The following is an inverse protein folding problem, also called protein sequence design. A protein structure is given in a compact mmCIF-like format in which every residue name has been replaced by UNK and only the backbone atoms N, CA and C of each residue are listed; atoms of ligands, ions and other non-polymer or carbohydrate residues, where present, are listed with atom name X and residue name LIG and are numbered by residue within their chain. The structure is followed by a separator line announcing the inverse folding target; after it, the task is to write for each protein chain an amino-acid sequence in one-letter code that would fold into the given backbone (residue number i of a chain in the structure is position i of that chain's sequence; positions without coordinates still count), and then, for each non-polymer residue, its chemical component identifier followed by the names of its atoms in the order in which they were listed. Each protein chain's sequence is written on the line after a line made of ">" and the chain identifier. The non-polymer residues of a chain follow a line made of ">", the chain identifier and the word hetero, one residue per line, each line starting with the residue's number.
data_IF_534737344266
#
_entry.id   IF_534737344266
#
_cell.length_a   1.000
_cell.length_b   1.000
_cell.length_c   1.000
_cell.angle_alpha   90.00
_cell.angle_beta   90.00
_cell.angle_gamma   90.00
#
_symmetry.space_group_name_H-M   'P 1'
#
loop_
_entity.id
_entity.type
_entity.pdbx_description
1 polymer ?
#
# COMPACT_ATOMS: atom_id res chain seq x y z
N UNK A 1 -8.13 -40.55 -1.96
CA UNK A 1 -8.34 -40.36 -3.16
C UNK A 1 -8.49 -38.48 -3.19
N UNK A 2 -7.09 -37.84 -3.65
CA UNK A 2 -7.56 -36.34 -4.02
C UNK A 2 -8.62 -36.13 -5.12
N UNK A 3 -9.37 -35.89 -4.70
CA UNK A 3 -10.69 -35.21 -5.79
C UNK A 3 -9.98 -34.48 -7.05
N UNK A 4 -10.09 -34.49 -8.34
CA UNK A 4 -9.24 -34.28 -9.44
C UNK A 4 -10.01 -32.50 -9.39
N UNK A 5 -9.08 -31.39 -9.44
CA UNK A 5 -9.72 -30.02 -9.18
C UNK A 5 -10.24 -30.37 -10.62
N UNK A 6 -11.76 -29.24 -11.13
CA UNK A 6 -11.85 -28.75 -12.20
C UNK A 6 -11.10 -28.22 -12.88
N UNK A 7 -11.72 -27.97 -14.05
CA UNK A 7 -10.44 -27.76 -15.52
C UNK A 7 -11.16 -26.28 -15.92
N UNK A 8 -10.65 -25.23 -15.75
CA UNK A 8 -10.60 -23.80 -16.45
C UNK A 8 -9.66 -24.01 -17.60
N UNK A 9 -10.91 -23.67 -18.95
CA UNK A 9 -10.11 -23.70 -20.16
C UNK A 9 -9.85 -22.25 -20.53
N UNK A 10 -8.80 -21.65 -21.24
CA UNK A 10 -8.93 -20.57 -21.93
C UNK A 10 -9.03 -20.65 -23.27
N UNK A 11 -9.32 -19.13 -23.89
CA UNK A 11 -9.21 -18.67 -25.55
C UNK A 11 -7.94 -19.17 -25.85
N UNK A 12 -8.11 -19.33 -27.32
CA UNK A 12 -6.66 -19.30 -27.72
C UNK A 12 -5.52 -18.29 -28.00
N UNK A 13 -4.36 -18.11 -27.19
CA UNK A 13 -3.16 -17.46 -26.43
C UNK A 13 -3.53 -16.49 -25.79
N UNK A 14 -4.50 -17.07 -24.86
CA UNK A 14 -4.59 -16.11 -23.38
C UNK A 14 -3.30 -16.67 -22.09
N UNK A 15 -3.09 -17.80 -22.44
CA UNK A 15 -2.15 -18.71 -21.70
C UNK A 15 -0.73 -17.57 -21.48
N UNK A 16 -0.48 -16.96 -22.54
CA UNK A 16 0.92 -15.88 -23.22
C UNK A 16 0.83 -15.73 -21.52
N UNK A 17 0.07 -14.58 -21.32
CA UNK A 17 0.97 -13.30 -20.20
C UNK A 17 1.08 -14.53 -18.77
N UNK A 18 0.25 -15.68 -18.94
CA UNK A 18 0.61 -16.43 -17.53
C UNK A 18 1.61 -17.36 -18.01
N UNK A 19 2.43 -17.52 -19.21
CA UNK A 19 3.14 -17.95 -19.15
C UNK A 19 4.75 -17.13 -19.16
N UNK A 20 4.33 -15.90 -19.01
CA UNK A 20 5.66 -14.89 -18.69
C UNK A 20 5.37 -14.43 -17.30
N UNK A 21 4.57 -14.65 -16.32
CA UNK A 21 4.54 -14.87 -15.03
C UNK A 21 3.29 -13.81 -14.49
N UNK A 22 2.54 -13.62 -15.29
CA UNK A 22 1.19 -12.79 -14.93
C UNK A 22 0.46 -13.55 -14.15
N UNK A 23 -0.11 -13.12 -13.22
CA UNK A 23 -1.13 -14.11 -12.15
C UNK A 23 -2.97 -13.91 -12.33
N UNK A 24 -2.95 -12.84 -13.22
CA UNK A 24 -4.58 -12.67 -13.28
C UNK A 24 -5.16 -13.42 -14.74
N UNK A 25 -6.08 -14.19 -15.01
CA UNK A 25 -6.94 -14.60 -15.87
C UNK A 25 -8.00 -13.59 -15.86
N UNK A 26 -8.28 -13.10 -16.89
CA UNK A 26 -9.82 -12.02 -16.68
C UNK A 26 -10.68 -13.12 -17.81
N UNK A 27 -12.04 -12.48 -17.41
CA UNK A 27 -13.43 -13.17 -17.55
C UNK A 27 -13.29 -13.40 -19.03
N UNK A 28 -12.63 -12.48 -20.22
CA UNK A 28 -13.07 -12.78 -21.58
C UNK A 28 -12.09 -13.64 -22.17
N UNK A 29 -11.04 -13.99 -21.69
CA UNK A 29 -9.52 -14.87 -21.52
C UNK A 29 -10.37 -16.71 -21.65
N UNK A 30 -11.55 -16.81 -20.62
CA UNK A 30 -11.84 -18.18 -20.80
C UNK A 30 -12.89 -18.42 -21.78
N UNK A 31 -12.74 -19.57 -22.16
CA UNK A 31 -13.45 -19.94 -23.31
C UNK A 31 -14.76 -21.22 -21.88
N UNK A 32 -16.03 -19.96 -22.29
CA UNK A 32 -17.25 -20.72 -21.78
C UNK A 32 -17.91 -21.11 -21.97
N UNK A 33 -17.92 -21.93 -23.21
CA UNK A 33 -18.01 -22.60 -23.84
C UNK A 33 -17.65 -24.05 -23.36
N UNK A 34 -16.86 -24.37 -23.28
CA UNK A 34 -16.21 -25.27 -22.47
C UNK A 34 -16.02 -25.49 -21.00
N UNK A 35 -15.91 -24.15 -20.32
CA UNK A 35 -15.75 -24.49 -18.94
C UNK A 35 -17.11 -22.96 -18.59
N UNK A 36 -17.89 -23.28 -18.46
CA UNK A 36 -18.78 -22.25 -18.26
C UNK A 36 -18.41 -21.92 -16.51
N UNK A 37 -18.52 -20.59 -16.89
CA UNK A 37 -17.48 -20.08 -15.26
C UNK A 37 -19.00 -19.93 -14.18
N UNK A 38 -20.33 -20.01 -14.29
CA UNK A 38 -21.05 -20.07 -13.89
C UNK A 38 -21.48 -21.05 -12.61
N UNK A 39 -20.65 -22.64 -13.42
CA UNK A 39 -20.80 -23.52 -13.05
C UNK A 39 -19.80 -23.95 -11.48
N UNK A 40 -18.81 -22.59 -11.83
CA UNK A 40 -17.70 -22.49 -10.20
C UNK A 40 -18.48 -21.58 -9.43
N UNK A 41 -18.10 -22.04 -8.17
CA UNK A 41 -18.41 -20.83 -6.95
C UNK A 41 -17.13 -20.22 -6.73
N UNK A 42 -17.39 -19.04 -6.12
CA UNK A 42 -16.74 -17.57 -6.04
C UNK A 42 -15.17 -18.60 -4.86
N UNK A 43 -13.85 -18.62 -5.69
CA UNK A 43 -13.06 -19.10 -4.58
C UNK A 43 -12.46 -20.77 -4.77
N UNK A 44 -13.23 -21.17 -5.47
CA UNK A 44 -12.84 -22.62 -5.98
C UNK A 44 -11.57 -22.50 -6.02
N UNK A 45 -10.81 -24.00 -6.42
CA UNK A 45 -9.87 -24.17 -6.79
C UNK A 45 -9.27 -24.82 -7.90
N UNK A 46 -8.76 -24.13 -8.84
CA UNK A 46 -9.01 -24.95 -10.27
C UNK A 46 -7.88 -25.21 -11.17
N UNK A 47 -7.77 -26.61 -11.97
CA UNK A 47 -6.39 -26.15 -13.08
C UNK A 47 -6.63 -25.34 -14.36
N UNK A 48 -5.27 -24.77 -14.39
CA UNK A 48 -5.64 -23.86 -16.00
C UNK A 48 -4.86 -24.66 -16.82
N UNK A 49 -6.01 -24.92 -18.00
CA UNK A 49 -5.34 -25.26 -18.60
C UNK A 49 -5.25 -24.40 -20.51
N UNK A 50 -4.68 -24.79 -21.17
CA UNK A 50 -4.67 -23.99 -22.74
C UNK A 50 -5.77 -24.15 -23.40
N UNK A 51 -5.99 -23.58 -24.57
CA UNK A 51 -6.96 -24.09 -25.53
C UNK A 51 -7.10 -25.21 -26.02
N UNK A 52 -5.49 -25.85 -26.13
CA UNK A 52 -4.94 -27.51 -26.44
C UNK A 52 -5.55 -28.47 -25.14
N UNK A 53 -5.78 -27.52 -24.03
CA UNK A 53 -5.95 -28.72 -23.08
C UNK A 53 -4.25 -28.90 -22.29
N UNK A 54 -3.14 -28.43 -22.55
CA UNK A 54 -2.07 -28.38 -22.04
C UNK A 54 -2.25 -27.45 -20.30
N UNK A 55 -1.52 -28.25 -19.81
CA UNK A 55 -1.41 -27.55 -18.35
C UNK A 55 -0.85 -26.12 -18.13
N UNK A 56 -1.14 -25.09 -17.72
CA UNK A 56 -0.73 -23.70 -16.97
C UNK A 56 -0.21 -23.65 -15.92
N UNK A 57 -1.29 -24.39 -14.43
CA UNK A 57 -1.18 -24.14 -13.32
C UNK A 57 -2.19 -24.17 -12.50
N UNK A 58 -2.07 -24.25 -11.41
CA UNK A 58 -3.07 -24.00 -10.33
C UNK A 58 -3.72 -22.65 -9.98
N UNK A 59 -5.06 -22.68 -9.63
CA UNK A 59 -5.55 -21.18 -9.45
C UNK A 59 -6.86 -21.03 -8.61
N UNK A 60 -7.42 -20.19 -7.98
CA UNK A 60 -8.41 -20.13 -7.46
C UNK A 60 -9.05 -19.37 -8.38
N UNK A 61 -10.80 -19.35 -8.68
CA UNK A 61 -11.53 -18.79 -9.57
C UNK A 61 -12.54 -17.65 -8.96
N UNK A 62 -12.61 -16.76 -9.58
CA UNK A 62 -13.88 -16.10 -9.07
C UNK A 62 -14.83 -16.09 -10.27
N UNK A 63 -16.23 -16.42 -10.46
CA UNK A 63 -17.37 -16.41 -12.00
C UNK A 63 -17.63 -15.09 -11.81
N UNK A 64 -17.70 -14.19 -10.68
CA UNK A 64 -18.18 -12.92 -10.49
C UNK A 64 -17.46 -12.14 -10.31
N UNK A 65 -15.96 -11.58 -10.88
CA UNK A 65 -15.34 -11.12 -10.67
C UNK A 65 -14.72 -11.05 -12.51
N UNK A 66 -14.16 -9.82 -12.12
CA UNK A 66 -13.37 -8.93 -13.69
C UNK A 66 -12.37 -9.86 -14.19
N UNK A 67 -11.39 -10.43 -13.05
CA UNK A 67 -10.35 -11.50 -12.65
C UNK A 67 -10.78 -12.68 -12.38
N UNK A 68 -11.18 -13.37 -13.51
CA UNK A 68 -11.79 -14.53 -13.21
C UNK A 68 -11.24 -15.86 -12.46
N UNK A 69 -10.11 -15.67 -12.27
CA UNK A 69 -9.00 -16.78 -11.85
C UNK A 69 -7.88 -15.83 -11.28
N UNK A 70 -7.16 -16.33 -10.36
CA UNK A 70 -5.23 -16.22 -10.22
C UNK A 70 -4.73 -16.97 -9.83
N UNK A 71 -4.09 -17.32 -10.32
CA UNK A 71 -2.74 -18.49 -10.68
C UNK A 71 -2.58 -18.23 -9.34
N UNK A 72 -1.82 -19.46 -8.45
CA UNK A 72 -0.63 -19.94 -6.95
C UNK A 72 0.07 -20.15 -7.52
N UNK A 73 0.41 -21.09 -8.86
CA UNK A 73 0.92 -22.16 -9.06
C UNK A 73 1.41 -22.16 -10.41
N UNK A 74 2.45 -22.07 -11.20
CA UNK A 74 2.84 -22.54 -12.38
C UNK A 74 2.79 -24.13 -12.96
N UNK A 75 2.31 -24.79 -11.72
CA UNK A 75 2.65 -26.21 -11.81
C UNK A 75 0.80 -27.01 -11.69
N UNK A 76 0.28 -27.20 -12.44
CA UNK A 76 -0.71 -28.00 -12.39
C UNK A 76 -1.36 -28.95 -11.25
N UNK A 77 -0.14 -30.04 -11.03
CA UNK A 77 0.13 -30.84 -9.88
C UNK A 77 0.17 -30.32 -8.00
N UNK A 78 0.10 -28.71 -8.38
CA UNK A 78 0.55 -28.10 -6.88
C UNK A 78 -0.74 -28.46 -5.96
N UNK A 79 -0.83 -28.95 -4.98
CA UNK A 79 -1.60 -29.15 -3.40
C UNK A 79 -1.61 -27.88 -3.03
N UNK A 80 -2.26 -27.17 -2.73
CA UNK A 80 -2.30 -25.72 -2.06
C UNK A 80 -3.02 -25.85 -0.98
N UNK A 81 -1.90 -26.43 0.41
CA UNK A 81 -2.50 -26.60 1.30
C UNK A 81 -1.48 -26.01 2.86
N UNK A 82 -1.72 -26.04 3.72
CA UNK A 82 -0.73 -25.49 4.52
C UNK A 82 0.93 -25.75 4.73
N UNK A 83 1.10 -26.73 4.29
CA UNK A 83 2.79 -26.94 3.73
C UNK A 83 3.06 -26.04 2.57
N UNK A 84 2.40 -25.72 1.78
CA UNK A 84 2.21 -24.59 0.60
C UNK A 84 2.24 -22.82 1.13
N UNK A 85 1.27 -22.91 1.50
CA UNK A 85 1.40 -21.61 2.55
C UNK A 85 2.19 -21.35 3.22
N UNK A 86 2.74 -22.43 3.95
CA UNK A 86 4.24 -21.93 4.79
C UNK A 86 5.67 -22.20 4.08
N UNK A 87 5.66 -22.73 3.17
CA UNK A 87 6.98 -22.47 2.35
C UNK A 87 6.72 -21.03 1.66
N UNK A 88 5.81 -20.49 1.16
CA UNK A 88 5.45 -18.93 0.52
C UNK A 88 5.57 -18.17 1.48
N UNK A 89 4.89 -18.07 2.85
CA UNK A 89 5.17 -17.46 3.91
C UNK A 89 6.97 -17.15 4.37
N UNK A 90 7.49 -18.19 4.22
CA UNK A 90 9.00 -18.34 4.75
C UNK A 90 9.91 -18.09 3.61
N UNK A 91 9.20 -17.72 2.45
CA UNK A 91 10.12 -17.06 1.46
C UNK A 91 10.05 -15.87 1.52
N UNK A 92 8.90 -15.10 1.37
CA UNK A 92 8.26 -13.81 1.87
C UNK A 92 9.51 -13.10 2.54
N UNK A 93 8.96 -14.10 4.00
CA UNK A 93 9.69 -13.49 5.04
C UNK A 93 11.25 -13.56 5.30
N UNK A 94 11.68 -14.29 4.70
CA UNK A 94 13.34 -14.66 4.21
C UNK A 94 13.80 -13.23 3.37
N UNK A 95 13.01 -12.90 2.73
CA UNK A 95 13.42 -11.74 1.95
C UNK A 95 13.28 -9.85 2.79
N UNK A 96 12.60 -10.06 3.34
CA UNK A 96 12.37 -9.16 4.50
C UNK A 96 13.05 -8.99 5.22
N UNK A 97 13.48 -10.57 6.17
CA UNK A 97 14.22 -10.30 7.34
C UNK A 97 15.99 -9.73 6.47
N UNK A 98 16.55 -9.98 5.59
CA UNK A 98 17.42 -9.66 4.63
C UNK A 98 17.72 -8.47 4.44
N UNK A 99 16.47 -7.48 4.61
CA UNK A 99 16.44 -5.72 4.30
C UNK A 99 16.14 -5.17 5.59
N UNK A 100 15.65 -5.67 6.14
CA UNK A 100 14.55 -4.67 7.76
C UNK A 100 15.74 -5.15 8.94
N UNK A 101 16.35 -4.59 9.74
CA UNK A 101 16.57 -5.02 10.61
C UNK A 101 15.39 -5.62 12.09
N UNK A 102 14.32 -4.59 11.86
CA UNK A 102 13.31 -5.22 12.53
C UNK A 102 12.31 -5.61 11.89
N UNK A 103 11.31 -6.81 12.89
CA UNK A 103 9.96 -7.14 11.85
C UNK A 103 9.38 -6.45 12.03
N UNK A 104 8.98 -5.27 11.48
CA UNK A 104 7.74 -4.00 11.09
C UNK A 104 8.31 -3.60 9.68
N UNK A 105 7.68 -4.33 8.83
CA UNK A 105 7.15 -4.20 7.27
C UNK A 105 5.83 -5.18 6.93
N UNK A 106 5.73 -5.13 5.63
CA UNK A 106 4.78 -5.80 4.91
C UNK A 106 5.45 -6.95 4.25
N UNK A 107 4.87 -7.68 5.07
CA UNK A 107 5.57 -9.42 5.07
C UNK A 107 4.82 -9.71 3.69
N UNK A 108 3.17 -9.72 3.30
CA UNK A 108 3.04 -10.50 1.79
C UNK A 108 2.56 -8.95 1.52
N UNK A 109 2.87 -9.01 0.39
CA UNK A 109 2.11 -7.87 -0.81
C UNK A 109 1.43 -8.83 -2.08
N UNK A 110 0.70 -9.46 -1.78
CA UNK A 110 -0.58 -10.04 -2.55
C UNK A 110 0.67 -10.95 -3.75
N UNK A 111 -0.12 -10.86 -5.16
CA UNK A 111 0.39 -11.37 -6.25
C UNK A 111 2.02 -11.60 -6.16
N UNK A 112 2.51 -10.24 -5.73
CA UNK A 112 4.27 -10.02 -5.91
C UNK A 112 5.45 -11.19 -4.85
N UNK A 113 4.08 -11.90 -4.01
CA UNK A 113 4.75 -12.56 -3.12
C UNK A 113 4.38 -14.36 -3.52
N UNK A 114 3.32 -14.07 -4.56
CA UNK A 114 2.78 -15.36 -5.24
C UNK A 114 2.20 -15.51 -3.99
N UNK A 115 1.48 -14.97 -3.31
CA UNK A 115 -0.06 -15.35 -2.84
C UNK A 115 -1.30 -14.25 -3.16
N UNK A 116 -1.56 -14.01 -4.21
CA UNK A 116 -2.65 -13.12 -4.76
C UNK A 116 -4.16 -13.33 -3.76
N UNK A 117 -4.31 -11.82 -3.64
CA UNK A 117 -5.08 -11.38 -2.85
C UNK A 117 -4.82 -11.46 -1.24
N UNK A 118 -3.52 -11.68 -0.68
CA UNK A 118 -3.17 -11.78 0.39
C UNK A 118 -2.82 -10.38 1.18
N UNK A 119 -2.85 -9.66 1.73
CA UNK A 119 -2.04 -8.48 2.51
C UNK A 119 -1.62 -8.93 4.17
N UNK A 120 -0.30 -8.88 4.52
CA UNK A 120 0.21 -9.28 5.88
C UNK A 120 1.28 -8.23 6.09
N UNK A 121 0.77 -7.20 6.92
CA UNK A 121 1.39 -6.17 7.36
C UNK A 121 2.17 -7.00 9.38
N UNK A 122 3.41 -6.85 9.20
CA UNK A 122 3.58 -7.21 10.40
C UNK A 122 4.38 -6.19 10.94
N UNK A 123 4.15 -6.27 12.68
CA UNK A 123 4.47 -5.11 13.78
C UNK A 123 5.13 -5.99 14.64
N UNK A 124 6.07 -6.51 14.97
CA UNK A 124 7.27 -7.49 15.70
C UNK A 124 5.83 -8.41 16.00
N UNK A 125 5.87 -8.82 16.77
CA UNK A 125 4.75 -10.09 17.44
C UNK A 125 3.56 -10.19 16.85
N UNK A 126 3.50 -8.79 16.25
CA UNK A 126 1.73 -8.70 15.86
C UNK A 126 1.48 -8.72 14.43
N UNK A 127 0.52 -9.51 13.98
CA UNK A 127 0.72 -9.41 12.27
C UNK A 127 -0.84 -8.73 11.90
N UNK A 128 -0.87 -8.32 10.95
CA UNK A 128 -2.43 -7.53 10.37
C UNK A 128 -2.70 -8.27 9.13
N UNK A 129 -3.41 -8.99 8.80
CA UNK A 129 -4.19 -9.61 7.92
C UNK A 129 -4.99 -9.34 6.91
N UNK A 130 -5.04 -9.38 5.55
CA UNK A 130 -6.34 -8.95 4.92
C UNK A 130 -6.27 -9.88 4.05
N UNK A 131 -7.59 -10.72 3.53
CA UNK A 131 -7.80 -11.55 2.49
C UNK A 131 -8.61 -10.88 1.45
N UNK A 132 -8.54 -10.22 0.48
CA UNK A 132 -9.17 -9.38 0.01
C UNK A 132 -9.69 -10.20 -1.78
N UNK A 133 -9.63 -11.57 -1.88
CA UNK A 133 -10.13 -12.27 -2.71
C UNK A 133 -11.13 -13.44 -2.22
N UNK A 134 -11.57 -13.97 -3.33
CA UNK A 134 -12.64 -15.13 -2.59
C UNK A 134 -11.97 -16.04 -2.44
N UNK A 135 -11.13 -16.44 -3.06
CA UNK A 135 -9.99 -17.56 -3.19
C UNK A 135 -9.34 -17.40 -1.68
N UNK A 136 -8.64 -16.33 -1.65
CA UNK A 136 -7.89 -16.27 -0.37
C UNK A 136 -8.70 -16.26 0.86
N UNK A 137 -9.85 -15.71 1.06
CA UNK A 137 -10.88 -15.47 2.21
C UNK A 137 -11.01 -17.36 2.45
N UNK A 138 -11.38 -18.05 1.75
CA UNK A 138 -11.60 -19.46 1.66
C UNK A 138 -10.06 -19.75 2.57
N UNK A 139 -8.72 -19.61 1.79
CA UNK A 139 -7.57 -19.95 2.41
C UNK A 139 -7.29 -19.33 3.43
N UNK A 140 -7.95 -18.32 4.32
CA UNK A 140 -8.02 -17.32 5.33
C UNK A 140 -7.26 -18.51 6.61
N UNK A 141 -7.83 -19.62 6.91
CA UNK A 141 -7.57 -20.49 7.97
C UNK A 141 -6.74 -21.56 8.23
N UNK A 142 -6.03 -21.45 6.60
CA UNK A 142 -4.58 -22.34 6.70
C UNK A 142 -3.82 -21.31 6.64
N UNK A 143 -3.86 -19.84 5.81
CA UNK A 143 -3.46 -18.80 6.42
C UNK A 143 -2.79 -18.16 8.00
N UNK A 144 -3.51 -18.39 8.24
CA UNK A 144 -3.41 -18.13 9.99
C UNK A 144 -2.43 -19.05 10.62
N UNK A 145 -3.00 -20.49 10.30
CA UNK A 145 -1.77 -21.62 10.91
C UNK A 145 -0.63 -21.77 10.41
N UNK A 146 -0.52 -21.12 9.08
CA UNK A 146 0.76 -20.87 8.49
C UNK A 146 1.78 -20.02 9.31
N UNK A 147 0.82 -18.86 9.43
CA UNK A 147 1.88 -17.24 10.07
C UNK A 147 2.15 -18.11 11.71
N UNK A 148 1.17 -18.96 12.28
CA UNK A 148 1.29 -19.09 13.63
C UNK A 148 2.58 -20.05 13.85
N UNK A 149 2.45 -20.96 12.54
CA UNK A 149 3.69 -21.69 12.05
C UNK A 149 5.16 -21.35 11.86
N UNK A 150 5.01 -19.84 11.21
CA UNK A 150 6.52 -19.40 10.98
C UNK A 150 6.60 -18.56 11.68
N UNK A 151 5.95 -17.86 12.58
CA UNK A 151 5.97 -16.35 13.01
C UNK A 151 5.51 -16.21 14.92
N UNK A 152 4.80 -17.27 15.23
CA UNK A 152 4.40 -17.53 16.84
C UNK A 152 3.90 -16.46 17.26
N UNK A 153 2.50 -15.52 16.19
CA UNK A 153 2.80 -14.18 16.84
C UNK A 153 1.85 -14.24 18.30
N UNK A 154 1.87 -13.08 19.35
CA UNK A 154 0.87 -13.00 20.23
C UNK A 154 -0.34 -12.69 19.76
N UNK A 155 -0.50 -11.86 18.33
CA UNK A 155 -1.64 -12.55 18.19
C UNK A 155 -2.08 -11.33 16.46
N UNK A 156 -2.95 -12.11 15.97
CA UNK A 156 -3.21 -11.84 14.27
C UNK A 156 -4.61 -10.95 14.49
N UNK A 157 -4.71 -9.99 13.92
CA UNK A 157 -5.43 -9.13 13.38
C UNK A 157 -6.01 -9.42 11.87
N UNK A 158 -7.56 -9.85 11.52
CA UNK A 158 -7.98 -10.24 10.38
C UNK A 158 -8.51 -8.60 9.86
N UNK A 159 -7.76 -7.69 9.47
CA UNK A 159 -8.75 -6.39 8.83
C UNK A 159 -9.09 -6.79 7.68
N UNK A 160 -10.30 -7.27 7.91
CA UNK A 160 -11.30 -7.96 6.39
C UNK A 160 -12.46 -6.66 5.87
N UNK A 161 -12.08 -5.25 6.12
CA UNK A 161 -13.31 -4.05 6.28
C UNK A 161 -12.47 -3.06 5.28
N UNK A 162 -11.77 -3.70 4.33
CA UNK A 162 -11.60 -2.66 2.71
C UNK A 162 -12.85 -2.69 1.93
N UNK A 163 -12.73 -2.17 1.09
CA UNK A 163 -13.45 -2.18 0.03
C UNK A 163 -13.11 -2.75 -1.35
N UNK A 164 -12.16 -3.37 -1.66
CA UNK A 164 -11.94 -4.89 -2.20
C UNK A 164 -13.15 -5.53 -1.89
N UNK A 165 -13.11 -6.07 -0.63
CA UNK A 165 -14.12 -6.87 -0.57
C UNK A 165 -15.17 -7.19 -0.87
N UNK A 166 -15.92 -6.00 -0.89
CA UNK A 166 -17.12 -5.93 -1.77
C UNK A 166 -16.96 -6.09 -3.07
N UNK A 167 -16.20 -5.78 -3.97
CA UNK A 167 -15.57 -6.05 -5.13
C UNK A 167 -16.15 -7.57 -5.27
N UNK A 168 -15.59 -8.18 -4.34
CA UNK A 168 -15.37 -9.76 -4.37
C UNK A 168 -16.37 -10.56 -3.82
N UNK A 169 -17.77 -9.61 -3.28
CA UNK A 169 -19.06 -10.06 -3.23
C UNK A 169 -18.60 -11.10 -1.71
N UNK A 170 -18.12 -10.29 -0.41
CA UNK A 170 -17.19 -11.07 0.80
C UNK A 170 -17.81 -10.07 2.24
N UNK A 171 -18.31 -10.44 2.53
CA UNK A 171 -18.61 -9.91 3.75
C UNK A 171 -17.26 -9.11 4.79
N UNK A 172 -17.52 -7.81 5.30
CA UNK A 172 -16.46 -6.88 5.70
C UNK A 172 -16.81 -7.20 7.36
N UNK A 173 -15.47 -7.54 8.05
CA UNK A 173 -15.31 -8.43 8.94
C UNK A 173 -14.02 -8.14 9.99
N UNK A 174 -13.84 -7.38 11.17
CA UNK A 174 -12.62 -7.28 11.76
C UNK A 174 -12.65 -8.39 13.30
N UNK A 175 -12.05 -9.40 13.06
CA UNK A 175 -11.98 -10.28 14.25
C UNK A 175 -10.15 -10.05 14.47
N UNK A 176 -10.22 -10.52 15.71
CA UNK A 176 -8.80 -10.83 16.39
C UNK A 176 -8.63 -12.43 16.99
N UNK A 177 -7.48 -12.90 16.71
CA UNK A 177 -6.83 -14.42 17.23
C UNK A 177 -5.33 -14.34 17.93
N UNK A 178 -5.62 -14.34 19.10
CA UNK A 178 -5.00 -14.17 20.24
C UNK A 178 -4.95 -12.40 20.92
N UNK A 179 -4.29 -12.35 21.50
CA UNK A 179 -4.40 -10.99 21.88
C UNK A 179 -3.81 -10.13 20.91
N UNK A 180 -4.67 -8.96 20.95
CA UNK A 180 -4.49 -7.56 19.63
C UNK A 180 -4.52 -6.36 20.42
N UNK A 181 -4.06 -5.64 20.51
CA UNK A 181 -4.50 -3.70 21.17
C UNK A 181 -4.69 -3.12 19.94
N UNK A 182 -5.47 -2.39 20.27
CA UNK A 182 -6.11 -1.28 19.83
C UNK A 182 -4.92 -0.61 18.85
N UNK A 183 -4.38 -0.49 19.35
CA UNK A 183 -2.41 0.60 19.16
C UNK A 183 -1.23 -0.55 19.17
N UNK A 184 -0.46 -0.67 18.32
CA UNK A 184 0.50 -1.67 18.05
C UNK A 184 2.19 -0.85 18.00
N UNK A 185 2.87 -1.24 18.75
CA UNK A 185 4.00 -0.95 18.80
C UNK A 185 4.52 -0.60 16.85
N UNK A 186 5.45 -0.12 16.67
CA UNK A 186 6.80 -0.22 15.68
C UNK A 186 7.58 0.45 15.89
N UNK A 187 9.10 0.15 15.18
CA UNK A 187 10.40 1.20 15.15
C UNK A 187 10.38 0.87 13.72
N UNK A 188 10.50 2.06 12.94
CA UNK A 188 11.09 2.24 11.74
C UNK A 188 12.54 3.10 11.97
N UNK A 189 13.24 2.61 11.26
CA UNK A 189 14.60 3.06 10.90
C UNK A 189 15.25 3.87 12.48
N UNK A 190 14.40 3.20 13.77
CA UNK A 190 15.45 3.66 14.75
C UNK A 190 14.33 4.50 15.86
N UNK A 191 13.07 5.43 15.03
CA UNK A 191 12.19 5.95 15.63
C UNK A 191 10.66 5.04 16.08
N UNK A 192 10.48 5.08 16.64
CA UNK A 192 9.46 4.57 17.98
C UNK A 192 8.08 5.10 17.50
N UNK A 193 6.97 4.48 17.30
CA UNK A 193 5.75 4.89 16.85
C UNK A 193 4.77 3.79 17.35
N UNK A 194 3.48 4.70 17.69
CA UNK A 194 2.36 3.55 17.74
C UNK A 194 1.46 3.64 16.22
N UNK A 195 1.01 2.77 15.88
CA UNK A 195 0.11 2.40 14.68
C UNK A 195 -1.24 2.23 15.47
N UNK A 196 -2.70 2.89 15.26
CA UNK A 196 -3.30 2.48 15.63
C UNK A 196 -4.30 1.34 15.14
N UNK A 197 -4.01 0.08 14.90
CA UNK A 197 -3.98 -0.84 13.64
C UNK A 197 -5.83 -2.08 14.27
N UNK A 198 -6.88 -1.15 14.53
CA UNK A 198 -7.98 -1.64 14.96
C UNK A 198 -8.66 -0.47 14.32
N UNK A 199 -8.40 0.85 14.21
CA UNK A 199 -9.50 1.96 13.92
C UNK A 199 -8.99 2.46 12.96
N UNK A 200 -7.40 2.46 12.81
CA UNK A 200 -6.46 3.45 11.83
C UNK A 200 -6.98 2.90 10.62
N UNK A 201 -6.73 3.75 9.36
CA UNK A 201 -6.99 3.21 8.13
C UNK A 201 -5.84 2.40 7.46
N UNK A 202 -6.01 2.03 6.44
CA UNK A 202 -5.22 0.22 5.62
C UNK A 202 -5.05 -0.68 6.81
N UNK A 203 -3.76 -1.11 7.36
CA UNK A 203 -3.38 -1.86 8.54
C UNK A 203 -3.03 -0.87 9.96
N UNK A 204 -3.22 0.40 9.78
CA UNK A 204 -2.49 0.84 10.46
C UNK A 204 -1.41 1.74 10.73
N UNK A 205 -0.46 1.40 9.73
CA UNK A 205 0.69 2.04 9.37
C UNK A 205 0.91 1.87 7.56
N UNK A 206 1.81 3.29 7.20
CA UNK A 206 2.21 3.11 6.00
C UNK A 206 3.70 2.57 5.86
N UNK A 207 3.74 1.67 5.49
CA UNK A 207 5.21 0.98 5.64
C UNK A 207 5.61 1.48 3.71
N UNK A 208 4.31 1.26 2.92
CA UNK A 208 4.57 1.42 1.62
C UNK A 208 5.96 3.09 0.79
N UNK A 209 5.83 4.02 2.06
CA UNK A 209 6.41 5.08 2.44
C UNK A 209 7.74 5.19 3.12
N UNK A 210 8.05 3.91 3.70
CA UNK A 210 9.44 3.50 4.48
C UNK A 210 10.45 4.46 3.90
N UNK A 211 11.16 3.99 2.76
CA UNK A 211 12.28 3.98 1.90
C UNK A 211 12.10 5.95 1.82
N UNK A 212 10.76 6.75 1.75
CA UNK A 212 10.95 7.96 1.20
C UNK A 212 11.10 8.63 2.37
N UNK A 213 10.48 7.98 3.65
CA UNK A 213 11.01 8.60 5.21
C UNK A 213 12.03 8.79 5.54
N UNK A 214 12.80 7.64 4.93
CA UNK A 214 14.40 7.77 5.24
C UNK A 214 14.97 8.63 4.26
N UNK A 215 15.22 8.66 3.19
CA UNK A 215 15.38 9.36 1.69
C UNK A 215 15.10 10.81 2.33
N UNK A 216 14.13 11.23 2.62
CA UNK A 216 13.49 12.60 3.25
C UNK A 216 14.69 13.60 4.41
N UNK A 217 15.04 12.60 5.36
CA UNK A 217 15.85 12.85 6.19
C UNK A 217 17.03 13.87 5.57
N UNK A 218 17.98 13.74 4.36
CA UNK A 218 18.65 14.56 3.89
C UNK A 218 18.66 15.84 3.76
N UNK A 219 17.23 16.30 3.87
CA UNK A 219 16.77 17.33 3.50
C UNK A 219 16.11 18.70 4.76
N UNK A 220 15.57 18.08 5.75
CA UNK A 220 14.85 18.24 7.43
C UNK A 220 16.06 18.99 8.30
N UNK A 221 17.91 18.72 8.29
CA UNK A 221 18.25 19.46 9.55
C UNK A 221 18.27 20.77 9.63
N UNK A 222 17.71 21.12 10.30
CA UNK A 222 17.74 22.27 11.03
C UNK A 222 16.72 23.72 9.91
N UNK A 223 15.79 22.72 9.35
CA UNK A 223 14.45 22.83 8.95
C UNK A 223 12.76 23.28 9.68
N UNK A 224 12.23 23.93 9.22
CA UNK A 224 11.14 24.37 9.47
C UNK A 224 10.66 23.02 8.71
N UNK A 225 10.09 22.40 8.99
CA UNK A 225 9.08 21.11 8.03
C UNK A 225 7.25 21.32 8.20
N UNK A 226 6.74 20.97 7.32
CA UNK A 226 5.05 21.06 7.32
C UNK A 226 4.85 19.91 6.53
N UNK A 227 4.04 18.68 7.23
CA UNK A 227 3.55 17.71 7.30
C UNK A 227 2.28 17.22 6.82
N UNK A 228 1.81 17.72 5.87
CA UNK A 228 0.29 17.65 5.47
C UNK A 228 -0.30 16.41 5.02
N UNK A 229 -1.35 16.13 5.37
CA UNK A 229 -1.64 14.76 5.57
C UNK A 229 -1.38 13.82 6.49
N UNK A 230 -0.55 14.46 7.68
CA UNK A 230 0.59 14.11 8.73
C UNK A 230 0.22 12.25 9.41
N UNK A 231 -1.17 11.90 8.92
CA UNK A 231 -2.08 11.05 9.44
C UNK A 231 -1.33 10.49 11.53
N UNK A 232 -0.66 10.01 11.92
CA UNK A 232 -0.21 9.07 13.23
C UNK A 232 1.70 9.93 12.93
N UNK A 233 1.82 10.99 12.17
CA UNK A 233 2.98 12.19 11.89
C UNK A 233 4.05 11.20 11.90
N UNK A 234 4.41 10.58 10.82
CA UNK A 234 5.74 9.49 10.13
C UNK A 234 6.43 10.39 9.66
N UNK A 235 5.98 11.65 8.81
CA UNK A 235 7.16 12.22 8.52
C UNK A 235 7.55 13.62 9.41
N UNK A 236 6.20 14.13 9.95
CA UNK A 236 6.93 15.00 11.17
C UNK A 236 7.52 14.62 12.16
N UNK A 237 7.73 13.78 12.65
CA UNK A 237 8.67 13.38 14.09
C UNK A 237 9.51 12.71 13.60
N UNK A 238 9.23 11.78 12.09
CA UNK A 238 10.72 11.44 11.44
C UNK A 238 11.90 12.96 11.11
N UNK A 239 11.17 14.07 10.80
CA UNK A 239 12.02 15.55 10.87
C UNK A 239 12.62 16.06 11.51
N UNK A 240 11.93 15.37 12.97
CA UNK A 240 12.54 16.22 14.29
C UNK A 240 13.54 15.46 14.56
N UNK A 241 13.18 13.98 14.72
CA UNK A 241 14.17 13.10 15.31
C UNK A 241 15.62 13.27 14.37
N UNK A 242 15.43 13.62 12.77
CA UNK A 242 17.09 13.52 12.27
C UNK A 242 16.97 15.26 12.02
N UNK A 243 16.55 15.95 13.29
CA UNK A 243 17.05 17.44 13.48
C UNK A 243 16.64 18.69 13.27
N UNK A 244 15.49 18.44 12.52
CA UNK A 244 14.63 19.58 12.34
C UNK A 244 14.07 20.28 13.32
N UNK A 245 14.52 21.76 12.54
CA UNK A 245 13.77 22.78 14.24
C UNK A 245 12.42 23.14 14.49
N UNK A 246 11.51 22.74 13.35
CA UNK A 246 10.71 22.69 13.70
C UNK A 246 9.85 21.57 12.97
N UNK A 247 8.01 21.11 12.94
CA UNK A 247 7.60 19.69 12.23
C UNK A 247 6.72 20.59 12.48
N UNK A 248 5.61 20.91 11.86
CA UNK A 248 4.02 20.98 12.02
C UNK A 248 3.18 19.80 10.92
N UNK A 249 2.31 19.12 11.88
CA UNK A 249 1.70 18.16 11.61
C UNK A 249 0.20 19.04 11.27
N UNK A 250 -0.81 18.81 9.70
CA UNK A 250 -1.97 18.93 9.37
C UNK A 250 -2.75 17.74 8.87
N UNK A 251 -3.35 17.67 9.94
CA UNK A 251 -4.66 16.34 9.27
C UNK A 251 -6.32 16.97 9.84
N UNK A 252 -7.04 16.08 9.31
CA UNK A 252 -8.56 16.31 9.22
C UNK A 252 -9.21 15.66 10.58
N UNK A 253 -8.34 14.33 11.05
CA UNK A 253 -8.49 13.69 11.71
C UNK A 253 -8.37 13.99 13.66
N UNK A 254 -8.73 14.43 14.17
CA UNK A 254 -8.22 14.64 15.55
C UNK A 254 -8.25 13.21 16.06
N UNK A 255 -8.52 12.55 16.25
CA UNK A 255 -7.93 10.57 16.92
C UNK A 255 -5.99 10.95 16.07
N UNK A 256 -6.17 11.09 14.94
CA UNK A 256 -4.61 11.08 14.37
C UNK A 256 -3.78 11.84 14.93
N UNK A 257 -3.83 13.43 14.79
CA UNK A 257 -3.25 13.83 15.60
C UNK A 257 -3.21 14.04 17.33
N UNK A 258 -3.91 13.70 18.07
CA UNK A 258 -3.80 12.93 19.16
C UNK A 258 -2.57 11.98 19.19
N UNK A 259 -2.55 10.72 18.14
CA UNK A 259 -1.53 9.91 17.82
C UNK A 259 -0.28 10.66 17.53
N UNK A 260 -0.09 11.70 16.95
CA UNK A 260 0.53 12.94 16.29
C UNK A 260 1.61 12.88 17.99
N UNK A 261 1.18 13.70 18.35
CA UNK A 261 1.69 14.09 19.99
C UNK A 261 2.01 12.89 20.91
N UNK A 262 1.21 11.51 21.12
CA UNK A 262 1.91 10.33 21.52
C UNK A 262 3.15 10.02 20.99
N UNK A 263 2.95 9.91 19.89
CA UNK A 263 4.11 9.34 19.13
C UNK A 263 5.21 10.59 18.73
N UNK A 264 5.36 11.86 19.30
CA UNK A 264 6.50 12.38 19.57
C UNK A 264 6.99 12.58 20.40
N UNK A 265 5.96 12.37 21.51
CA UNK A 265 6.59 12.15 23.02
C UNK A 265 7.41 10.85 22.89
N UNK A 266 7.11 9.69 22.62
CA UNK A 266 7.87 8.64 22.90
C UNK A 266 9.21 8.72 21.79
N UNK A 267 9.39 9.49 20.87
CA UNK A 267 10.88 10.32 20.74
C UNK A 267 11.30 11.33 21.55
N UNK A 268 10.87 11.85 22.50
CA UNK A 268 11.58 12.94 22.99
C UNK A 268 11.25 14.15 22.69
N UNK A 269 10.74 14.32 21.53
CA UNK A 269 9.89 15.51 20.71
C UNK A 269 9.15 15.79 20.51
N UNK A 270 8.86 17.57 20.34
CA UNK A 270 7.64 17.90 20.15
C UNK A 270 7.45 18.39 18.76
N UNK A 271 5.96 18.70 18.35
CA UNK A 271 5.12 18.74 16.91
C UNK A 271 4.31 19.53 16.99
N UNK A 272 3.69 20.65 16.25
CA UNK A 272 2.66 21.11 16.57
C UNK A 272 1.71 20.43 15.16
N UNK A 273 0.09 20.30 16.09
CA UNK A 273 -0.81 19.47 15.52
C UNK A 273 -1.72 20.39 15.32
N UNK A 274 -2.03 19.89 14.24
CA UNK A 274 -3.09 21.09 13.35
C UNK A 274 -4.43 20.56 12.58
N UNK A 275 -5.39 20.70 13.42
CA UNK A 275 -6.55 19.80 12.66
C UNK A 275 -7.29 21.07 11.63
N UNK A 276 -7.61 20.17 10.34
CA UNK A 276 -8.40 20.95 9.56
C UNK A 276 -8.35 20.41 8.05
N UNK A 277 -9.09 20.23 7.19
CA UNK A 277 -8.75 20.07 5.65
C UNK A 277 -7.56 20.64 5.30
N UNK A 278 -6.68 19.88 3.99
CA UNK A 278 -5.24 20.55 4.33
C UNK A 278 -5.30 21.78 3.34
N UNK A 279 -6.40 21.88 2.28
CA UNK A 279 -6.27 22.82 1.47
C UNK A 279 -6.59 24.30 2.33
N UNK A 280 -7.65 23.82 3.26
CA UNK A 280 -7.76 25.59 4.31
C UNK A 280 -6.82 25.40 4.98
N UNK A 281 -6.31 24.82 5.76
CA UNK A 281 -4.76 24.96 6.25
C UNK A 281 -4.05 25.69 5.67
N UNK A 282 -3.83 24.86 4.71
CA UNK A 282 -2.44 25.75 3.40
C UNK A 282 -2.89 26.87 3.69
N UNK A 283 -3.94 27.35 3.23
CA UNK A 283 -4.45 29.00 3.08
C UNK A 283 -4.39 29.70 4.28
N UNK A 284 -4.99 29.19 5.61
CA UNK A 284 -4.79 30.06 6.45
C UNK A 284 -3.21 30.02 6.79
N UNK A 285 -2.30 29.11 6.85
CA UNK A 285 -0.75 29.54 7.25
C UNK A 285 -0.43 30.21 6.64
N UNK A 286 -0.43 30.85 5.31
CA UNK A 286 -0.17 31.46 4.22
C UNK A 286 -0.48 32.99 4.55
N UNK A 287 -2.14 32.96 5.12
CA UNK A 287 -2.47 34.24 5.27
C UNK A 287 -1.94 34.64 6.81
N UNK A 288 -1.39 33.97 7.82
CA UNK A 288 -0.51 33.89 8.77
C UNK A 288 0.81 34.37 8.56
N UNK A 289 1.06 34.54 7.43
CA UNK A 289 2.88 34.76 6.77
C UNK A 289 3.68 33.66 7.04
N UNK A 290 3.53 32.53 7.35
CA UNK A 290 3.66 31.00 7.90
C UNK A 290 4.97 30.91 6.39
N UNK A 291 6.26 30.69 6.80
CA UNK A 291 6.53 29.84 6.15
C UNK A 291 7.75 28.91 6.19
N UNK A 292 8.04 27.85 5.29
CA UNK A 292 8.57 26.65 5.84
C UNK A 292 9.78 26.46 4.89
N UNK A 293 10.84 25.43 5.32
CA UNK A 293 12.15 24.93 4.51
C UNK A 293 11.35 24.07 3.67
N UNK A 294 10.70 23.21 4.23
CA UNK A 294 10.58 21.52 3.14
C UNK A 294 8.67 21.36 3.91
N UNK A 295 8.12 21.35 2.78
CA UNK A 295 6.54 20.72 2.51
C UNK A 295 6.66 19.36 2.01
N UNK A 296 5.68 18.49 2.92
CA UNK A 296 4.95 17.30 2.12
C UNK A 296 4.01 17.07 2.39
N UNK A 297 3.98 16.70 1.48
CA UNK A 297 2.09 16.94 0.53
C UNK A 297 1.95 15.27 0.35
N UNK A 298 1.23 14.18 1.44
CA UNK A 298 0.88 12.54 1.06
C UNK A 298 -0.41 12.58 1.11
N UNK A 299 -1.27 13.12 0.48
CA UNK A 299 -2.88 12.84 0.13
C UNK A 299 -3.09 11.01 0.01
N UNK A 300 -3.92 10.76 0.66
CA UNK A 300 -4.96 9.97 0.26
C UNK A 300 -4.94 9.22 -1.17
N UNK A 301 -5.51 8.44 -2.10
CA UNK A 301 -5.59 7.76 -3.22
C UNK A 301 -6.71 9.21 -3.78
N UNK A 302 -6.48 10.20 -4.39
CA UNK A 302 -7.43 11.05 -4.89
C UNK A 302 -7.79 10.26 -6.52
N UNK A 303 -7.40 9.84 -6.86
CA UNK A 303 -8.44 8.85 -8.53
C UNK A 303 -8.01 7.46 -8.00
N UNK A 304 -9.23 7.04 -7.21
CA UNK A 304 -9.62 5.75 -7.39
C UNK A 304 -9.94 5.33 -7.99
N UNK A 305 -11.12 5.86 -9.20
CA UNK A 305 -11.32 4.72 -10.39
C UNK A 305 -10.75 6.00 -11.69
N UNK A 306 -10.73 5.20 -12.70
CA UNK A 306 -10.61 5.79 -14.01
C UNK A 306 -11.40 7.18 -14.24
N UNK A 307 -12.58 6.88 -14.12
CA UNK A 307 -13.28 8.27 -13.94
C UNK A 307 -13.28 9.50 -13.13
N UNK A 308 -12.93 9.28 -11.93
CA UNK A 308 -12.13 10.49 -10.96
C UNK A 308 -10.85 10.83 -11.52
N UNK A 309 -10.37 10.61 -12.60
CA UNK A 309 -9.27 11.06 -13.08
C UNK A 309 -8.77 12.62 -13.22
N UNK A 310 -9.55 13.59 -14.09
CA UNK A 310 -9.64 14.90 -13.93
C UNK A 310 -9.78 15.64 -13.02
N UNK A 311 -10.67 15.31 -12.30
CA UNK A 311 -10.77 15.74 -10.80
C UNK A 311 -10.00 16.04 -10.04
N UNK A 312 -9.13 14.41 -10.20
CA UNK A 312 -8.35 14.36 -9.20
C UNK A 312 -6.86 14.84 -9.47
N UNK A 313 -6.40 15.48 -10.94
CA UNK A 313 -5.44 15.60 -11.16
C UNK A 313 -6.01 17.18 -10.83
N UNK A 314 -6.88 18.00 -11.07
CA UNK A 314 -6.91 19.13 -10.46
C UNK A 314 -6.96 19.47 -8.87
N UNK A 315 -6.95 18.47 -7.61
CA UNK A 315 -7.01 18.48 -7.07
C UNK A 315 -5.20 18.67 -6.57
N UNK A 316 -4.75 17.50 -7.04
CA UNK A 316 -3.25 17.38 -6.65
C UNK A 316 -2.42 18.78 -7.30
N UNK A 317 -3.18 19.65 -8.38
CA UNK A 317 -2.45 20.35 -8.22
C UNK A 317 -2.61 21.90 -7.58
N UNK A 318 -4.19 21.62 -7.01
CA UNK A 318 -4.04 22.78 -5.97
C UNK A 318 -3.57 22.82 -4.74
N UNK A 319 -3.45 21.01 -4.33
CA UNK A 319 -2.72 21.03 -3.22
C UNK A 319 -1.22 21.05 -3.09
N UNK A 320 -0.44 21.07 -4.48
CA UNK A 320 0.71 20.96 -4.82
C UNK A 320 1.11 22.71 -4.69
N UNK A 321 0.72 23.56 -5.14
CA UNK A 321 0.09 24.82 -5.72
C UNK A 321 0.27 25.46 -4.02
N UNK A 322 -0.39 25.11 -3.48
CA UNK A 322 -0.46 25.65 -2.12
C UNK A 322 0.62 25.26 -1.24
N UNK A 323 0.82 24.06 -1.18
CA UNK A 323 1.96 23.90 -0.45
C UNK A 323 3.66 24.57 -0.98
N UNK A 324 3.57 25.22 -2.31
CA UNK A 324 4.99 25.71 -3.20
C UNK A 324 4.45 26.96 -2.73
N UNK A 325 3.32 27.74 -2.36
CA UNK A 325 3.57 29.17 -1.24
C UNK A 325 4.18 29.10 -0.36
N UNK A 326 4.01 28.49 0.45
CA UNK A 326 4.44 27.84 1.60
C UNK A 326 5.70 27.96 1.73
N UNK A 327 6.33 27.63 0.71
CA UNK A 327 8.18 27.29 0.82
C UNK A 327 8.60 28.86 0.67
N UNK A 328 10.06 28.48 1.25
CA UNK A 328 11.13 29.70 1.40
C UNK A 328 11.81 29.38 -0.31
N UNK A 329 12.42 30.42 -0.81
CA UNK A 329 13.12 30.18 -2.07
C UNK A 329 14.39 29.47 -2.17
N UNK A 330 14.01 28.54 -2.92
CA UNK A 330 15.19 26.94 -2.75
C UNK A 330 14.57 26.21 -1.67
N UNK A 331 13.66 25.88 -1.00
CA UNK A 331 13.19 25.35 -0.35
C UNK A 331 11.95 23.51 -0.77
N UNK A 332 12.16 23.11 -0.62
CA UNK A 332 11.87 21.57 -0.54
C UNK A 332 10.66 21.08 -0.83
N UNK A 333 9.75 20.57 -1.65
CA UNK A 333 8.53 19.78 -2.05
C UNK A 333 8.71 18.15 -2.10
N UNK A 334 8.26 17.54 -0.95
CA UNK A 334 8.20 16.43 -1.30
C UNK A 334 6.83 16.40 -1.69
N UNK A 335 6.35 15.60 -3.14
CA UNK A 335 4.96 15.00 -3.15
C UNK A 335 4.69 14.03 -3.70
N UNK A 336 3.94 13.45 -3.12
CA UNK A 336 3.40 12.16 -2.95
C UNK A 336 1.87 11.49 -3.73
N UNK A 337 1.77 10.78 -4.37
CA UNK A 337 0.48 9.92 -5.00
C UNK A 337 0.64 8.49 -4.88
N UNK A 338 -0.42 7.78 -4.07
CA UNK A 338 -0.72 6.31 -3.80
C UNK A 338 -1.95 6.15 -4.98
N UNK A 339 -2.11 7.09 -5.66
CA UNK A 339 -3.43 6.73 -6.59
C UNK A 339 -3.05 6.09 -7.78
N UNK A 340 -3.21 4.61 -8.40
CA UNK A 340 -2.20 4.25 -9.26
C UNK A 340 -3.30 4.94 -10.54
N UNK A 341 -3.86 5.44 -10.55
CA UNK A 341 -4.79 5.59 -12.06
C UNK A 341 -3.85 7.07 -12.26
N UNK A 342 -3.12 7.19 -11.87
CA UNK A 342 -2.37 8.48 -11.92
C UNK A 342 -0.80 7.94 -12.80
N UNK A 343 -0.47 8.52 -13.55
CA UNK A 343 0.72 8.33 -13.75
C UNK A 343 2.25 9.08 -13.70
N UNK A 344 2.95 8.44 -13.17
CA UNK A 344 4.33 9.12 -12.80
C UNK A 344 4.72 10.40 -13.68
N UNK A 345 4.42 10.36 -15.10
CA UNK A 345 4.50 11.17 -15.70
C UNK A 345 3.27 12.66 -15.82
N UNK A 346 2.58 12.35 -15.49
CA UNK A 346 1.09 13.29 -15.05
C UNK A 346 1.76 14.25 -13.62
N UNK A 347 2.20 13.31 -12.50
CA UNK A 347 2.02 14.10 -11.32
C UNK A 347 3.81 14.96 -11.53
N UNK A 348 4.51 14.39 -12.16
CA UNK A 348 5.61 15.55 -12.41
C UNK A 348 5.63 16.29 -13.69
N UNK A 349 4.39 16.79 -14.50
CA UNK A 349 3.82 17.98 -15.16
C UNK A 349 3.22 18.47 -14.51
N UNK A 350 2.14 18.14 -13.65
CA UNK A 350 1.35 19.12 -12.59
C UNK A 350 2.44 19.63 -11.71
N UNK A 351 3.30 19.15 -11.11
CA UNK A 351 4.70 19.98 -10.18
C UNK A 351 5.36 20.99 -11.21
N UNK A 352 5.57 21.04 -12.22
CA UNK A 352 6.27 21.95 -13.43
C UNK A 352 4.98 22.89 -13.43
N UNK A 353 3.86 22.49 -13.75
CA UNK A 353 2.56 23.31 -14.23
C UNK A 353 2.23 24.54 -13.43
N UNK A 354 2.43 23.71 -12.62
CA UNK A 354 2.07 24.76 -10.81
C UNK A 354 3.31 25.41 -10.47
N UNK A 355 4.74 24.85 -10.43
CA UNK A 355 5.89 25.88 -10.27
C UNK A 355 5.79 27.25 -10.89
N UNK A 356 5.54 26.96 -12.24
CA UNK A 356 5.73 28.00 -13.38
C UNK A 356 4.64 28.84 -13.42
N UNK A 357 3.28 28.76 -13.24
CA UNK A 357 2.14 29.52 -12.69
C UNK A 357 2.46 30.54 -11.56
N UNK A 358 3.81 30.10 -10.55
CA UNK A 358 3.90 30.82 -9.67
C UNK A 358 5.61 31.88 -10.24
N UNK A 359 5.85 31.63 -11.26
CA UNK A 359 6.98 32.07 -11.67
C UNK A 359 8.13 31.47 -11.25
N UNK A 360 8.19 30.55 -10.53
CA UNK A 360 9.43 29.37 -9.93
C UNK A 360 10.00 28.40 -10.75
N UNK A 361 11.21 28.36 -10.69
CA UNK A 361 11.60 27.00 -10.84
C UNK A 361 11.47 25.21 -10.41
N UNK A 362 11.81 24.32 -11.21
CA UNK A 362 11.53 23.20 -10.45
C UNK A 362 12.48 22.25 -10.52
N UNK A 363 13.24 21.83 -9.91
CA UNK A 363 14.66 20.78 -9.56
C UNK A 363 14.03 19.74 -9.39
N UNK A 364 13.83 18.41 -10.02
CA UNK A 364 13.62 17.21 -9.21
C UNK A 364 15.20 16.79 -8.61
N UNK A 365 15.04 16.62 -7.39
CA UNK A 365 16.35 16.19 -6.75
C UNK A 365 16.74 14.24 -6.48
N UNK A 366 15.46 14.33 -6.32
CA UNK A 366 15.52 12.59 -6.30
C UNK A 366 13.65 12.55 -6.52
N UNK A 367 14.01 10.63 -7.41
CA UNK A 367 12.24 10.16 -7.61
C UNK A 367 12.29 8.80 -6.70
N UNK A 368 11.24 8.53 -5.83
CA UNK A 368 10.41 7.65 -4.98
C UNK A 368 9.64 7.12 -5.35
N UNK A 369 9.53 5.82 -4.55
CA UNK A 369 8.34 4.95 -4.85
C UNK A 369 8.29 4.25 -3.52
N UNK A 370 6.81 2.80 -3.42
CA UNK A 370 6.96 2.30 -2.61
C UNK A 370 8.34 1.43 -2.36
N UNK A 371 8.74 1.06 -0.75
CA UNK A 371 9.39 0.07 -0.81
C UNK A 371 9.66 -1.22 -1.07
N UNK A 372 10.84 -1.68 -1.06
CA UNK A 372 11.45 -3.24 -1.09
C UNK A 372 10.67 -4.40 -0.55
N UNK A 373 9.87 -3.76 1.04
CA UNK A 373 8.37 -4.63 1.35
C UNK A 373 7.39 -4.95 0.44
N UNK A 374 7.16 -3.71 -0.26
CA UNK A 374 5.85 -3.37 -1.47
C UNK A 374 6.17 -4.01 -2.88
N UNK A 375 6.89 -5.05 -3.09
CA UNK A 375 7.55 -5.51 -4.71
C UNK A 375 6.79 -5.03 -5.51
N UNK A 376 7.11 -4.82 -6.54
CA UNK A 376 6.57 -4.58 -7.89
C UNK A 376 6.50 -5.88 -8.66
N UNK A 377 5.48 -6.01 -8.86
CA UNK A 377 5.62 -7.69 -9.85
C UNK A 377 5.42 -7.21 -11.16
N UNK A 378 6.88 -7.70 -11.90
CA UNK A 378 7.51 -7.14 -13.08
C UNK A 378 6.21 -7.77 -14.10
N UNK A 379 5.46 -8.56 -14.32
CA UNK A 379 4.23 -8.42 -14.88
C UNK A 379 2.96 -8.35 -14.82
N UNK A 380 3.06 -7.08 -13.59
CA UNK A 380 2.16 -6.92 -13.50
C UNK A 380 1.59 -5.71 -12.48
N UNK A 381 2.04 -4.32 -13.75
CA UNK A 381 1.97 -2.99 -13.42
C UNK A 381 1.24 -2.11 -12.53
N UNK A 382 0.34 -2.72 -12.23
CA UNK A 382 -0.85 -2.42 -11.41
C UNK A 382 -0.40 -2.18 -9.88
N UNK A 383 0.98 -3.56 -9.77
CA UNK A 383 1.39 -3.32 -8.47
C UNK A 383 2.18 -2.09 -8.01
N UNK A 384 2.49 -1.36 -9.11
CA UNK A 384 3.26 0.13 -8.85
C UNK A 384 2.34 0.42 -8.45
N UNK A 385 1.96 1.55 -7.69
CA UNK A 385 1.01 2.38 -7.33
C UNK A 385 1.66 3.81 -6.81
N UNK A 386 2.48 3.90 -6.23
CA UNK A 386 3.13 4.78 -5.13
C UNK A 386 3.93 5.70 -6.31
N UNK A 387 4.12 7.00 -6.08
CA UNK A 387 5.01 7.97 -6.55
C UNK A 387 5.52 9.06 -5.49
N UNK A 388 6.47 9.44 -5.87
CA UNK A 388 6.97 10.56 -4.79
C UNK A 388 7.82 11.48 -5.64
N UNK A 389 8.02 12.42 -5.51
CA UNK A 389 9.22 13.52 -5.80
C UNK A 389 9.48 14.62 -4.66
N UNK A 390 11.09 14.51 -4.88
CA UNK A 390 11.86 15.70 -3.90
C UNK A 390 11.71 17.23 -4.77
N UNK A 391 11.66 17.83 -4.86
CA UNK A 391 11.82 19.12 -5.66
C UNK A 391 12.04 19.80 -5.11
N UNK A 392 13.30 20.86 -5.33
CA UNK A 392 13.68 22.10 -4.63
C UNK A 392 13.09 23.11 -5.59
N UNK A 393 12.33 24.13 -4.69
CA UNK A 393 11.37 25.08 -5.40
C UNK A 393 12.11 26.21 -5.35
N UNK A 394 12.29 27.02 -6.34
CA UNK A 394 13.62 28.30 -6.49
C UNK A 394 12.16 29.58 -7.05
#
# INVERSE_FOLDING_TARGET
>A
MSESLPTLRLNPNAERRLRVGHSWVFSNEVDTAKTPLKALKAGDLVNIVDSRGKAVGTAYANPNSLIAARLLSSRADAVIDLAWLTRRLAAARAMRDSIYPTPHYRLVYGEADGLPGLVVDRFGDICVVQTNTAGMDRLQPLVIQALQAELQPRGILLRNDGSSRTVEGLPEAVEAIGEVPDSVELVESGVRFKAPVRHGQKTGWFFDQHDNRDRFTRYVREKRVLDVFSYVGAWGIRAMVAGATSATCVDSSQPALDAVVENAALNGVEVEALKGDALDRLKSLRADGRTFDVVVVDPPALIKRRKDHDAGLEHYAALNRAAMQLLVPGGVLVACSCSFHLEESELQRILLREARAQNRQLQILEQGGQGPDHPVHPAIVETRYLKAFYCRVN
#
